data_IF_746081954152
#
_entry.id   IF_746081954152
#
_cell.length_a   1.000
_cell.length_b   1.000
_cell.length_c   1.000
_cell.angle_alpha   90.00
_cell.angle_beta   90.00
_cell.angle_gamma   90.00
#
_symmetry.space_group_name_H-M   'P 1'
#
loop_
_entity.id
_entity.type
_entity.pdbx_description
1 polymer ?
#
# COMPACT_ATOMS: atom_id res chain seq x y z
N UNK A 1 10.98 17.54 2.87
CA UNK A 1 10.79 15.95 1.83
C UNK A 1 9.40 15.19 2.32
N UNK A 2 8.66 15.17 1.36
CA UNK A 2 7.42 14.62 1.69
C UNK A 2 7.52 13.31 1.35
N UNK A 3 7.12 11.88 1.98
CA UNK A 3 7.02 10.88 1.37
C UNK A 3 5.72 10.30 1.05
N UNK A 4 5.65 9.16 -0.02
CA UNK A 4 4.79 8.79 -0.48
C UNK A 4 3.70 8.05 0.93
N UNK A 5 2.54 8.53 0.92
CA UNK A 5 1.90 7.95 2.46
C UNK A 5 0.54 7.19 2.17
N UNK A 6 0.16 7.33 0.67
CA UNK A 6 -1.17 6.55 0.36
C UNK A 6 -0.66 6.40 -1.15
N UNK A 7 -1.58 5.10 -1.54
CA UNK A 7 -1.42 4.44 -2.85
C UNK A 7 -2.94 4.25 -2.99
N UNK A 8 -3.53 4.97 -4.64
CA UNK A 8 -5.14 5.02 -4.37
C UNK A 8 -5.15 4.48 -5.70
N UNK A 9 -6.09 3.44 -6.18
CA UNK A 9 -6.46 3.20 -6.96
C UNK A 9 -7.70 3.79 -7.56
N UNK A 10 -8.05 4.58 -8.56
CA UNK A 10 -9.24 4.89 -9.08
C UNK A 10 -9.98 3.79 -9.59
N UNK A 11 -11.40 3.89 -10.11
CA UNK A 11 -12.35 3.54 -10.88
C UNK A 11 -12.08 4.27 -12.49
N UNK A 12 -12.16 2.98 -13.67
CA UNK A 12 -12.34 3.15 -15.20
C UNK A 12 -12.38 4.47 -15.24
N UNK A 13 -11.45 5.26 -16.33
CA UNK A 13 -12.39 6.30 -16.92
C UNK A 13 -12.56 7.60 -15.69
N UNK A 14 -12.54 7.79 -14.47
CA UNK A 14 -12.56 8.77 -13.11
C UNK A 14 -11.50 8.86 -12.94
N UNK A 15 -10.24 8.92 -13.42
CA UNK A 15 -8.65 9.51 -12.87
C UNK A 15 -8.56 10.95 -12.66
N UNK A 16 -8.96 11.43 -13.57
CA UNK A 16 -8.94 13.26 -13.78
C UNK A 16 -10.01 13.76 -12.42
N UNK A 17 -11.09 13.34 -12.28
CA UNK A 17 -11.84 13.14 -11.49
C UNK A 17 -11.29 13.37 -9.84
N UNK A 18 -10.57 11.98 -9.90
CA UNK A 18 -9.88 10.97 -8.94
C UNK A 18 -8.79 12.22 -7.90
N UNK A 19 -8.04 12.73 -8.96
CA UNK A 19 -7.10 13.59 -8.68
C UNK A 19 -7.46 14.76 -8.01
N UNK A 20 -8.71 15.36 -8.36
CA UNK A 20 -9.10 16.99 -7.59
C UNK A 20 -10.03 16.50 -6.45
N UNK A 21 -10.70 15.20 -6.49
CA UNK A 21 -11.41 14.83 -5.37
C UNK A 21 -10.25 14.60 -4.16
N UNK A 22 -9.07 13.81 -4.41
CA UNK A 22 -8.28 13.04 -3.50
C UNK A 22 -7.50 14.56 -2.69
N UNK A 23 -6.94 15.50 -3.43
CA UNK A 23 -6.26 16.50 -3.16
C UNK A 23 -7.40 17.43 -2.51
N UNK A 24 -8.38 17.68 -3.09
CA UNK A 24 -9.16 18.18 -2.09
C UNK A 24 -9.83 18.05 -0.49
N UNK A 25 -9.40 17.03 0.09
CA UNK A 25 -9.60 15.94 1.26
C UNK A 25 -7.95 16.11 2.02
N UNK A 26 -6.84 15.87 1.54
CA UNK A 26 -5.83 16.03 2.11
C UNK A 26 -5.28 17.47 2.09
N UNK A 27 -5.42 18.41 1.07
CA UNK A 27 -4.93 20.17 1.04
C UNK A 27 -5.82 20.45 2.45
N UNK A 28 -6.75 20.39 2.85
CA UNK A 28 -7.26 20.39 4.21
C UNK A 28 -6.32 20.53 5.31
N UNK A 29 -5.71 19.37 5.20
CA UNK A 29 -4.70 19.24 6.29
C UNK A 29 -2.95 19.72 6.08
N UNK A 30 -2.72 19.17 5.14
CA UNK A 30 -1.08 19.71 4.26
C UNK A 30 -1.85 19.93 2.83
N UNK A 31 -1.24 21.62 2.81
CA UNK A 31 -1.39 22.05 1.68
C UNK A 31 -0.17 22.38 0.46
N UNK A 32 0.61 21.21 1.51
CA UNK A 32 2.48 21.06 0.28
C UNK A 32 2.25 19.58 -0.22
N UNK A 33 0.66 19.14 0.12
CA UNK A 33 0.72 17.77 0.06
C UNK A 33 0.74 17.63 -2.05
N UNK A 34 1.13 16.44 -2.58
CA UNK A 34 1.21 15.89 -3.90
C UNK A 34 0.88 14.77 -4.09
N UNK A 35 -0.03 14.85 -5.29
CA UNK A 35 -0.35 13.67 -6.07
C UNK A 35 0.26 13.06 -7.35
N UNK A 36 0.63 12.19 -7.90
CA UNK A 36 1.55 11.40 -8.65
C UNK A 36 0.40 10.23 -9.30
N UNK A 37 0.34 10.03 -10.83
CA UNK A 37 -0.60 9.41 -11.58
C UNK A 37 0.84 8.55 -11.85
N UNK A 38 1.41 7.09 -11.42
CA UNK A 38 2.39 6.72 -11.40
C UNK A 38 2.22 5.34 -12.63
N UNK A 39 1.20 4.99 -12.86
CA UNK A 39 0.42 4.26 -13.77
C UNK A 39 -1.31 4.74 -13.94
N UNK A 40 -1.58 4.38 -15.18
CA UNK A 40 -2.79 4.14 -15.29
C UNK A 40 -3.68 3.58 -13.68
N UNK A 41 -4.46 4.55 -13.77
CA UNK A 41 -5.60 4.33 -12.39
C UNK A 41 -5.06 4.33 -11.46
N UNK A 42 -3.76 4.54 -10.87
CA UNK A 42 -2.94 4.07 -10.06
C UNK A 42 -2.16 5.56 -9.38
N UNK A 43 -2.54 6.43 -7.88
CA UNK A 43 -2.11 7.57 -7.72
C UNK A 43 -1.33 6.84 -6.49
N UNK A 44 -0.11 7.98 -6.17
CA UNK A 44 0.64 8.12 -4.65
C UNK A 44 0.42 9.19 -4.72
N UNK A 45 0.02 9.20 -3.30
CA UNK A 45 -0.09 10.73 -2.68
C UNK A 45 0.78 10.86 -1.42
N UNK A 46 1.49 12.40 -1.60
CA UNK A 46 2.73 12.28 -1.00
C UNK A 46 2.20 13.68 -0.16
N UNK A 47 2.77 13.53 1.21
CA UNK A 47 2.03 14.18 2.54
C UNK A 47 2.92 14.48 4.00
N UNK A 48 3.60 15.22 4.45
CA UNK A 48 3.85 15.33 5.73
C UNK A 48 2.98 14.58 6.96
N UNK A 49 1.82 14.26 6.57
CA UNK A 49 0.85 13.46 6.94
C UNK A 49 1.11 11.90 7.55
N UNK A 50 1.29 11.57 8.93
CA UNK A 50 1.24 10.29 9.02
C UNK A 50 0.57 9.30 7.79
N UNK A 51 1.08 7.88 7.40
CA UNK A 51 0.10 7.36 6.40
C UNK A 51 -1.32 7.08 6.95
N UNK A 52 -1.21 6.90 8.28
CA UNK A 52 -3.22 6.49 9.11
C UNK A 52 -4.09 7.69 8.91
N UNK A 53 -3.24 9.07 8.94
CA UNK A 53 -4.26 9.98 9.12
C UNK A 53 -4.17 10.77 7.64
N UNK A 54 -3.48 10.26 6.72
CA UNK A 54 -4.04 10.77 5.25
C UNK A 54 -4.99 9.58 4.93
N UNK A 55 -4.61 7.87 5.21
CA UNK A 55 -5.79 7.17 5.34
C UNK A 55 -7.27 7.32 5.73
N UNK A 56 -7.64 8.11 6.99
CA UNK A 56 -8.41 8.61 8.00
C UNK A 56 -9.06 9.91 6.70
N UNK A 57 -8.76 10.39 6.59
CA UNK A 57 -9.40 11.54 5.74
C UNK A 57 -9.80 11.21 4.56
N UNK A 58 -9.54 10.74 3.65
CA UNK A 58 -10.28 10.03 2.90
C UNK A 58 -11.58 8.56 2.62
N UNK A 59 -10.93 8.03 4.11
CA UNK A 59 -11.88 7.01 4.03
C UNK A 59 -13.11 7.31 4.80
N UNK A 60 -13.33 8.33 5.75
CA UNK A 60 -14.24 9.05 6.53
C UNK A 60 -15.47 9.84 5.37
N UNK A 61 -14.84 10.41 4.12
CA UNK A 61 -15.84 10.65 3.43
C UNK A 61 -15.33 10.23 1.95
N UNK A 62 -14.97 9.01 1.70
CA UNK A 62 -14.16 8.65 0.62
C UNK A 62 -15.43 8.98 -0.79
N UNK A 63 -14.52 9.35 -1.25
CA UNK A 63 -14.56 10.21 -3.08
C UNK A 63 -15.20 8.57 -3.79
N UNK A 64 -16.23 8.77 -4.70
CA UNK A 64 -17.01 7.57 -5.62
C UNK A 64 -16.14 7.15 -6.54
N UNK A 65 -14.79 7.87 -6.86
CA UNK A 65 -13.78 7.73 -7.94
C UNK A 65 -12.86 6.73 -7.33
N UNK A 66 -12.66 6.36 -6.28
CA UNK A 66 -11.98 5.49 -5.47
C UNK A 66 -12.43 4.06 -5.60
N UNK A 67 -11.39 3.14 -5.88
CA UNK A 67 -11.34 1.82 -6.06
C UNK A 67 -10.93 1.23 -4.54
N UNK A 68 -9.71 1.66 -4.64
CA UNK A 68 -8.81 1.19 -3.53
C UNK A 68 -7.82 2.16 -2.65
N UNK A 69 -7.92 2.10 -1.29
CA UNK A 69 -6.50 2.79 -0.67
C UNK A 69 -6.12 1.93 -0.01
N UNK A 70 -4.72 2.26 -0.25
CA UNK A 70 -3.67 1.33 0.74
C UNK A 70 -3.10 2.63 1.71
N UNK A 71 -2.57 2.79 2.81
CA UNK A 71 -1.89 3.58 3.64
C UNK A 71 -0.53 2.76 3.62
N UNK A 72 0.57 3.52 3.28
CA UNK A 72 1.99 3.19 2.65
C UNK A 72 2.70 3.30 4.21
N UNK A 73 3.41 2.21 4.29
CA UNK A 73 3.92 1.70 6.06
C UNK A 73 5.69 1.86 5.69
N UNK A 74 5.70 1.42 4.30
CA UNK A 74 7.30 1.02 4.18
C UNK A 74 7.44 1.19 2.59
N UNK A 75 8.37 1.80 2.22
CA UNK A 75 8.66 1.82 0.53
C UNK A 75 10.02 1.10 0.55
N UNK A 76 9.82 0.13 -0.93
CA UNK A 76 11.17 -0.36 -1.30
C UNK A 76 11.39 0.23 -3.11
N UNK A 77 12.32 0.90 -2.86
CA UNK A 77 13.54 1.54 -4.39
C UNK A 77 13.32 0.44 -4.89
N UNK A 78 12.83 -0.36 -5.35
CA UNK A 78 12.77 -1.19 -6.49
C UNK A 78 11.96 -2.50 -6.78
N UNK A 79 11.71 -3.00 -7.94
CA UNK A 79 10.63 -3.75 -8.34
C UNK A 79 10.99 -5.08 -8.67
N UNK A 80 12.67 -5.55 -8.38
CA UNK A 80 13.05 -6.60 -8.17
C UNK A 80 12.38 -7.56 -7.04
N UNK A 81 12.33 -8.55 -8.04
CA UNK A 81 11.22 -9.90 -6.59
C UNK A 81 11.89 -10.15 -5.26
N UNK A 82 13.59 -10.32 -5.52
CA UNK A 82 14.34 -10.67 -4.23
C UNK A 82 14.54 -9.49 -3.42
N UNK A 83 14.52 -8.55 -4.07
CA UNK A 83 14.66 -6.95 -2.86
C UNK A 83 13.33 -6.70 -2.34
N UNK A 84 12.49 -6.91 -2.82
CA UNK A 84 11.14 -7.00 -2.35
C UNK A 84 10.57 -7.90 -1.36
N UNK A 85 11.05 -9.19 -1.66
CA UNK A 85 10.69 -10.31 -0.45
C UNK A 85 11.91 -9.75 0.68
N UNK A 86 13.04 -9.61 0.55
CA UNK A 86 13.88 -9.56 1.59
C UNK A 86 13.93 -8.30 2.46
N UNK A 87 13.70 -7.24 1.85
CA UNK A 87 13.21 -5.89 2.28
C UNK A 87 11.99 -5.66 3.26
N UNK A 88 11.00 -6.82 2.53
CA UNK A 88 9.49 -6.67 3.25
C UNK A 88 9.72 -7.82 4.68
N UNK A 89 10.73 -8.74 4.71
CA UNK A 89 10.61 -9.57 5.48
C UNK A 89 11.72 -9.09 6.62
N UNK A 90 12.21 -8.11 6.43
CA UNK A 90 13.05 -7.22 7.57
C UNK A 90 12.36 -6.70 8.18
N UNK A 91 11.26 -5.49 7.71
CA UNK A 91 10.59 -4.83 7.94
C UNK A 91 9.07 -5.27 8.69
N UNK A 92 8.90 -6.17 8.16
CA UNK A 92 7.30 -7.27 8.72
C UNK A 92 8.10 -7.69 9.99
N UNK A 93 9.06 -8.37 10.60
CA UNK A 93 9.37 -8.75 11.49
C UNK A 93 9.28 -7.82 12.77
N UNK A 94 9.07 -6.48 12.11
CA UNK A 94 8.85 -5.71 13.31
C UNK A 94 7.85 -5.55 14.23
N UNK A 95 6.78 -5.66 12.64
CA UNK A 95 5.61 -5.37 13.34
C UNK A 95 4.79 -6.48 13.24
N UNK A 96 4.76 -7.45 12.51
CA UNK A 96 3.48 -8.59 12.32
C UNK A 96 4.29 -9.71 13.15
N UNK A 97 3.60 -10.18 14.17
CA UNK A 97 4.01 -11.55 15.48
C UNK A 97 2.85 -12.14 15.95
N UNK A 98 1.75 -11.65 15.11
CA UNK A 98 1.16 -12.96 15.57
C UNK A 98 0.38 -13.59 13.77
N UNK A 99 -0.52 -13.41 13.58
CA UNK A 99 -1.13 -13.72 12.25
C UNK A 99 -0.90 -12.89 10.98
N UNK A 100 -0.65 -13.18 9.90
CA UNK A 100 -0.71 -12.52 8.66
C UNK A 100 -1.06 -13.25 7.59
N UNK A 101 -1.37 -12.75 6.27
CA UNK A 101 -1.03 -13.66 5.12
C UNK A 101 -0.55 -12.40 3.94
N UNK A 102 0.14 -12.54 2.91
CA UNK A 102 0.53 -11.48 2.08
C UNK A 102 -0.26 -11.64 1.18
N UNK A 103 -0.84 -10.18 0.41
CA UNK A 103 -1.38 -10.17 -0.54
C UNK A 103 -0.56 -9.07 -1.42
N UNK A 104 -0.37 -9.80 -2.85
CA UNK A 104 0.47 -9.10 -3.82
C UNK A 104 0.04 -8.36 -5.05
N UNK A 105 -0.03 -7.28 -5.40
CA UNK A 105 -0.46 -6.28 -6.28
C UNK A 105 0.59 -5.72 -7.54
N UNK A 106 0.31 -6.23 -8.81
CA UNK A 106 1.24 -5.99 -9.77
C UNK A 106 0.79 -4.72 -10.52
N UNK A 107 1.02 -3.33 -10.88
CA UNK A 107 0.33 -2.71 -11.18
C UNK A 107 1.14 -1.95 -12.47
N UNK A 108 1.39 -2.29 -13.44
CA UNK A 108 1.66 -1.38 -14.54
C UNK A 108 3.74 -2.25 -14.84
N UNK A 109 3.39 -2.95 -14.35
CA UNK A 109 4.34 -3.78 -14.29
C UNK A 109 4.74 -5.70 -14.49
N UNK A 110 5.65 -6.44 -14.94
CA UNK A 110 5.56 -7.65 -14.34
C UNK A 110 6.13 -8.43 -13.45
N UNK A 111 5.62 -8.78 -13.01
CA UNK A 111 6.30 -9.95 -11.57
C UNK A 111 5.91 -10.69 -11.51
N UNK A 112 6.28 -11.56 -11.05
CA UNK A 112 5.82 -13.08 -9.99
C UNK A 112 5.36 -12.68 -8.62
N UNK A 113 3.81 -12.26 -9.13
CA UNK A 113 3.21 -11.84 -7.39
C UNK A 113 3.49 -12.76 -6.20
N UNK A 114 3.19 -13.99 -6.86
CA UNK A 114 2.86 -15.42 -6.05
C UNK A 114 4.54 -15.92 -5.73
N UNK A 115 5.25 -15.79 -5.88
CA UNK A 115 6.85 -15.51 -5.28
C UNK A 115 6.79 -14.95 -4.71
N UNK A 116 6.03 -13.60 -4.79
CA UNK A 116 6.99 -12.54 -3.54
C UNK A 116 6.34 -13.10 -2.22
N UNK A 117 4.98 -13.70 -3.00
CA UNK A 117 3.81 -13.97 -1.67
C UNK A 117 4.42 -15.11 -0.66
N UNK A 118 4.97 -15.93 -1.35
CA UNK A 118 5.64 -17.05 -0.73
C UNK A 118 6.80 -16.66 -0.37
N UNK A 119 7.47 -16.27 -1.10
CA UNK A 119 9.18 -15.92 -0.36
C UNK A 119 8.77 -15.01 1.00
N UNK A 120 7.87 -14.12 1.13
CA UNK A 120 7.73 -13.37 2.27
C UNK A 120 7.24 -14.62 3.58
N UNK A 121 6.29 -14.72 2.90
CA UNK A 121 5.40 -16.03 4.25
C UNK A 121 6.47 -17.03 4.52
N UNK A 122 7.78 -17.76 3.96
CA UNK A 122 8.67 -18.64 4.33
C UNK A 122 9.46 -17.83 4.85
N UNK A 123 9.95 -16.94 4.93
CA UNK A 123 10.67 -15.81 5.70
C UNK A 123 10.46 -15.55 7.02
N UNK A 124 9.10 -15.33 7.12
CA UNK A 124 8.68 -15.14 8.08
C UNK A 124 8.32 -16.35 9.47
N UNK A 125 8.37 -17.20 8.89
CA UNK A 125 8.68 -18.70 9.30
C UNK A 125 9.02 -18.80 10.84
N UNK A 126 8.47 -19.02 11.92
CA UNK A 126 8.64 -18.64 13.27
C UNK A 126 8.56 -17.73 13.81
N UNK A 127 8.79 -16.48 12.96
CA UNK A 127 7.79 -15.05 13.51
C UNK A 127 6.72 -14.93 13.88
N UNK A 128 5.61 -15.23 12.84
CA UNK A 128 4.38 -15.13 12.86
C UNK A 128 3.97 -16.13 12.08
N UNK A 129 2.71 -16.57 12.19
CA UNK A 129 1.69 -17.91 11.76
C UNK A 129 0.80 -17.21 10.55
N UNK A 130 0.90 -18.19 9.21
CA UNK A 130 0.25 -17.56 7.91
C UNK A 130 -1.23 -18.12 8.22
N UNK A 131 -2.10 -17.05 8.12
CA UNK A 131 -3.48 -17.64 8.04
C UNK A 131 -4.20 -16.82 7.22
N UNK A 132 -5.17 -17.80 6.05
CA UNK A 132 -5.76 -16.96 4.74
C UNK A 132 -7.27 -16.97 5.58
N UNK A 133 -7.54 -16.86 6.80
CA UNK A 133 -9.00 -16.77 6.60
C UNK A 133 -9.23 -16.02 8.07
N UNK A 134 -8.33 -15.86 9.09
CA UNK A 134 -8.55 -14.90 10.18
C UNK A 134 -7.41 -14.44 10.19
N UNK A 135 -6.68 -13.22 9.12
CA UNK A 135 -5.10 -13.03 10.17
C UNK A 135 -5.68 -11.72 10.70
N UNK A 136 -4.41 -11.47 11.69
CA UNK A 136 -4.66 -10.34 12.50
C UNK A 136 -4.14 -9.18 11.41
N UNK A 137 -3.09 -9.63 10.35
CA UNK A 137 -2.63 -8.82 9.55
C UNK A 137 -2.87 -9.28 8.24
N UNK A 138 -2.95 -8.14 7.07
CA UNK A 138 -2.95 -8.46 5.73
C UNK A 138 -1.77 -7.86 5.64
N UNK A 139 -0.53 -7.94 4.85
CA UNK A 139 0.73 -7.31 4.17
C UNK A 139 0.39 -7.27 2.75
N UNK A 140 -0.13 -5.84 2.46
CA UNK A 140 -0.25 -5.62 1.50
C UNK A 140 0.98 -5.06 0.67
N UNK A 141 1.73 -5.78 -0.47
CA UNK A 141 2.34 -5.38 -1.57
C UNK A 141 2.17 -4.73 -2.67
N UNK A 142 2.42 -3.38 -3.21
CA UNK A 142 1.75 -2.67 -4.53
C UNK A 142 3.22 -2.61 -5.32
N UNK A 143 3.20 -3.20 -6.26
CA UNK A 143 4.38 -3.14 -6.96
C UNK A 143 4.32 -2.43 -8.15
N UNK A 144 4.54 -1.00 -8.05
CA UNK A 144 5.02 -0.20 -9.66
C UNK A 144 6.16 -0.13 -10.22
N UNK A 145 6.96 0.54 -11.13
CA UNK A 145 7.47 0.31 -12.06
C UNK A 145 8.45 1.48 -11.00
N UNK A 146 9.96 0.64 -10.67
CA UNK A 146 10.86 1.15 -10.00
C UNK A 146 10.24 1.42 -8.56
N UNK A 147 9.42 0.96 -7.72
CA UNK A 147 9.28 0.75 -6.60
C UNK A 147 7.50 -0.05 -6.17
N UNK A 148 8.12 -0.15 -4.81
CA UNK A 148 7.24 -1.41 -4.14
C UNK A 148 6.84 -0.74 -2.62
N UNK A 149 5.42 -0.70 -2.38
CA UNK A 149 5.07 -0.31 -1.38
C UNK A 149 4.13 -1.10 -0.47
N UNK A 150 4.54 -1.36 0.57
CA UNK A 150 4.07 -1.65 1.94
C UNK A 150 3.12 -1.51 2.79
N UNK A 151 2.15 -1.97 2.53
CA UNK A 151 0.64 -1.86 3.48
C UNK A 151 0.72 -2.58 4.41
N UNK A 152 0.67 -2.82 5.76
CA UNK A 152 0.00 -3.56 6.90
C UNK A 152 -1.31 -2.90 7.40
N UNK A 153 -1.94 -3.66 6.65
CA UNK A 153 -3.78 -3.82 6.93
C UNK A 153 -4.26 -4.53 8.32
N UNK A 154 -4.58 -3.77 9.30
CA UNK A 154 -5.20 -5.06 10.51
C UNK A 154 -6.65 -5.33 10.33
N UNK A 155 -6.96 -6.36 10.27
CA UNK A 155 -8.09 -7.15 9.57
C UNK A 155 -9.16 -6.70 10.96
N UNK A 156 -9.35 -5.67 11.45
CA UNK A 156 -10.37 -5.61 12.51
C UNK A 156 -12.10 -5.42 11.70
N UNK A 157 -12.16 -5.83 11.17
CA UNK A 157 -13.46 -6.35 10.75
C UNK A 157 -13.50 -7.62 10.20
N UNK A 158 -13.77 -8.89 11.02
CA UNK A 158 -13.59 -10.06 10.77
C UNK A 158 -14.34 -10.92 10.15
#
# INVERSE_FOLDING_TARGET
MVNPVLLVTARKNKENKCIIEIMNRILIRDINAKIEEVVKNVFLVYSSLSPMEAYGLLFSARPSCIAKVYPIHFTIPSAQEEEIIRKTIENAKKIVKTSFYVDCHKRGIEVNCRQIEIGIGLGLKGYAKVDFKKPDFVVVINVIPNLATVSYVKNTFG
#
